data_IF_157776724568
#
_entry.id   IF_157776724568
#
_cell.length_a   1.000
_cell.length_b   1.000
_cell.length_c   1.000
_cell.angle_alpha   90.00
_cell.angle_beta   90.00
_cell.angle_gamma   90.00
#
_symmetry.space_group_name_H-M   'P 1'
#
loop_
_entity.id
_entity.type
_entity.pdbx_description
1 polymer ?
#
# COMPACT_ATOMS: atom_id res chain seq x y z
N UNK A 1 -18.08 -23.19 18.44
CA UNK A 1 -17.50 -22.07 18.20
C UNK A 1 -17.27 -21.01 19.22
N UNK A 2 -16.63 -20.37 20.32
CA UNK A 2 -16.61 -18.84 20.68
C UNK A 2 -15.81 -18.22 20.16
N UNK A 3 -15.83 -16.69 20.40
CA UNK A 3 -14.91 -15.82 19.79
C UNK A 3 -14.46 -15.73 21.23
N UNK A 4 -13.22 -15.23 20.90
CA UNK A 4 -12.30 -15.48 22.07
C UNK A 4 -11.62 -13.89 22.25
N UNK A 5 -11.32 -13.23 21.03
CA UNK A 5 -11.00 -12.18 21.18
C UNK A 5 -10.38 -11.49 19.18
N UNK A 6 -10.44 -10.32 19.24
CA UNK A 6 -10.45 -9.65 18.12
C UNK A 6 -8.65 -8.78 18.19
N UNK A 7 -8.14 -8.77 17.36
CA UNK A 7 -6.82 -7.96 17.51
C UNK A 7 -6.95 -7.39 15.86
N UNK A 8 -6.52 -6.30 16.22
CA UNK A 8 -6.76 -4.84 15.47
C UNK A 8 -5.13 -4.78 14.93
N UNK A 9 -4.91 -4.66 13.00
CA UNK A 9 -3.81 -4.33 12.57
C UNK A 9 -3.79 -3.38 12.09
N UNK A 10 -3.99 -1.77 12.41
CA UNK A 10 -4.76 -0.89 11.26
C UNK A 10 -6.34 -1.24 11.10
N UNK A 11 -6.50 -0.96 9.89
CA UNK A 11 -7.87 -1.52 9.37
C UNK A 11 -8.18 -2.96 9.08
N UNK A 12 -7.04 -3.74 9.85
CA UNK A 12 -6.87 -5.06 9.27
C UNK A 12 -7.54 -5.59 10.61
N UNK A 13 -8.33 -6.66 10.73
CA UNK A 13 -8.96 -7.41 12.11
C UNK A 13 -8.26 -8.91 11.84
N UNK A 14 -8.33 -9.65 12.97
CA UNK A 14 -7.89 -11.06 13.07
C UNK A 14 -9.03 -11.10 13.86
N UNK A 15 -9.83 -12.33 14.60
CA UNK A 15 -10.84 -12.64 14.77
C UNK A 15 -10.08 -14.27 15.04
N UNK A 16 -9.86 -14.52 16.54
CA UNK A 16 -9.71 -15.69 17.29
C UNK A 16 -10.67 -16.35 17.95
N UNK A 17 -11.48 -17.67 17.31
CA UNK A 17 -12.21 -18.38 18.29
C UNK A 17 -11.39 -19.57 18.60
N UNK A 18 -12.35 -20.52 19.25
CA UNK A 18 -11.92 -21.79 19.81
C UNK A 18 -12.85 -22.60 19.83
N UNK A 19 -12.57 -23.74 19.97
CA UNK A 19 -13.91 -24.71 19.92
C UNK A 19 -14.00 -25.26 20.79
N UNK A 20 -15.02 -25.42 21.81
CA UNK A 20 -15.46 -25.86 23.27
C UNK A 20 -15.51 -27.39 23.27
N UNK A 21 -15.26 -28.21 22.01
CA UNK A 21 -15.31 -29.54 22.41
C UNK A 21 -13.84 -29.96 22.07
N UNK A 22 -12.99 -29.47 21.44
CA UNK A 22 -11.83 -30.02 21.00
C UNK A 22 -10.48 -28.87 21.20
N UNK A 23 -11.22 -27.99 22.26
CA UNK A 23 -9.91 -26.90 22.13
C UNK A 23 -9.26 -26.46 21.31
N UNK A 24 -9.65 -26.94 19.78
CA UNK A 24 -8.84 -26.46 18.46
C UNK A 24 -9.44 -24.91 18.26
N UNK A 25 -8.00 -24.28 17.68
CA UNK A 25 -8.33 -22.59 17.34
C UNK A 25 -8.46 -22.56 16.39
N UNK A 26 -9.19 -21.88 15.71
CA UNK A 26 -9.55 -20.79 14.52
C UNK A 26 -9.59 -19.49 14.26
N UNK A 27 -8.47 -19.17 13.46
CA UNK A 27 -7.72 -17.63 13.05
C UNK A 27 -8.53 -17.11 12.02
N UNK A 28 -9.74 -16.03 12.18
CA UNK A 28 -9.85 -16.03 11.00
C UNK A 28 -9.52 -14.12 10.35
N UNK A 29 -8.96 -13.84 9.28
CA UNK A 29 -8.66 -12.36 9.12
C UNK A 29 -9.63 -11.90 8.10
N UNK A 30 -10.39 -10.26 8.30
CA UNK A 30 -11.09 -9.75 7.41
C UNK A 30 -10.19 -9.24 6.39
N UNK A 31 -9.24 -9.70 6.03
CA UNK A 31 -8.73 -9.53 4.61
C UNK A 31 -7.91 -10.69 4.25
N UNK A 32 -7.38 -11.38 3.09
CA UNK A 32 -6.72 -12.39 3.00
C UNK A 32 -5.07 -11.81 2.97
N UNK A 33 -4.23 -12.77 3.03
CA UNK A 33 -2.90 -11.70 3.54
C UNK A 33 -2.20 -11.50 1.99
N UNK A 34 -2.67 -12.08 0.72
CA UNK A 34 -2.31 -11.61 -0.67
C UNK A 34 -3.18 -12.13 -1.70
N UNK A 35 -3.37 -11.24 -2.20
CA UNK A 35 -4.01 -11.58 -3.36
C UNK A 35 -3.57 -10.64 -4.39
N UNK A 36 -3.32 -11.16 -5.92
CA UNK A 36 -2.69 -10.88 -6.77
C UNK A 36 -3.57 -9.47 -7.77
N UNK A 37 -5.28 -9.74 -7.52
CA UNK A 37 -5.84 -8.75 -7.75
C UNK A 37 -6.45 -8.18 -6.41
N UNK A 38 -5.72 -7.40 -5.76
CA UNK A 38 -6.27 -6.45 -4.58
C UNK A 38 -5.07 -6.03 -3.77
N UNK A 39 -5.34 -4.81 -3.65
CA UNK A 39 -4.09 -4.06 -2.68
C UNK A 39 -4.50 -4.14 -1.39
N UNK A 40 -3.90 -4.56 -0.27
CA UNK A 40 -4.47 -4.96 1.57
C UNK A 40 -4.72 -3.73 1.59
N UNK A 41 -5.51 -3.53 2.83
CA UNK A 41 -6.64 -3.03 3.32
C UNK A 41 -6.04 -1.29 3.65
N UNK A 42 -4.33 -1.67 4.09
CA UNK A 42 -3.89 -0.65 4.79
C UNK A 42 -3.07 0.17 3.96
N UNK A 43 -2.80 -0.30 3.24
CA UNK A 43 -2.09 0.26 1.75
C UNK A 43 -3.03 0.92 1.03
N UNK A 44 -4.43 0.27 1.16
CA UNK A 44 -5.48 0.57 -0.01
C UNK A 44 -5.81 2.16 0.78
N UNK A 45 -6.36 2.14 1.71
CA UNK A 45 -6.78 3.37 2.86
C UNK A 45 -5.76 4.45 2.71
N UNK A 46 -4.54 4.27 2.64
CA UNK A 46 -3.43 5.25 2.68
C UNK A 46 -2.96 5.62 1.15
N UNK A 47 -3.18 4.94 0.25
CA UNK A 47 -3.59 5.49 -1.33
C UNK A 47 -4.48 6.70 -0.88
N UNK A 48 -5.60 6.47 -1.10
CA UNK A 48 -7.27 6.65 -0.89
C UNK A 48 -6.73 7.76 -0.51
N UNK A 49 -6.07 8.16 1.00
CA UNK A 49 -5.77 9.49 1.23
C UNK A 49 -4.85 10.05 0.88
N UNK A 50 -3.72 9.81 0.20
CA UNK A 50 -2.78 10.37 -0.96
C UNK A 50 -3.85 10.64 -1.77
N UNK A 51 -4.60 9.63 -2.35
CA UNK A 51 -5.53 10.52 -3.43
C UNK A 51 -6.10 11.76 -3.26
N UNK A 52 -7.00 11.71 -2.19
CA UNK A 52 -7.60 12.67 -1.67
C UNK A 52 -7.51 14.01 -1.00
N UNK A 53 -5.36 14.05 -0.91
CA UNK A 53 -4.68 14.90 -0.36
C UNK A 53 -4.90 15.28 1.10
N UNK A 54 -5.69 14.55 1.71
CA UNK A 54 -5.79 14.63 3.27
C UNK A 54 -4.82 14.26 3.97
N UNK A 55 -4.42 14.96 5.62
CA UNK A 55 -3.37 14.44 6.16
C UNK A 55 -3.99 13.28 7.39
N UNK A 56 -2.56 12.20 8.20
CA UNK A 56 -3.23 11.58 8.87
C UNK A 56 -4.19 12.16 10.12
N UNK A 57 -4.07 13.01 10.62
CA UNK A 57 -5.32 13.40 11.42
C UNK A 57 -6.19 13.59 10.57
N UNK A 58 -6.73 13.86 9.48
CA UNK A 58 -8.18 14.03 8.90
C UNK A 58 -8.53 12.71 8.59
N UNK A 59 -7.67 11.69 8.50
CA UNK A 59 -7.63 9.99 8.02
C UNK A 59 -8.46 9.70 9.98
N UNK A 60 -7.52 10.17 10.45
CA UNK A 60 -7.92 9.96 12.22
C UNK A 60 -9.17 10.45 12.45
N UNK A 61 -9.49 11.38 11.98
CA UNK A 61 -10.53 11.83 12.39
C UNK A 61 -11.73 11.07 11.44
N UNK A 62 -11.74 11.31 10.39
CA UNK A 62 -13.37 10.39 9.32
C UNK A 62 -13.01 8.70 10.10
N UNK A 63 -12.54 8.37 10.36
CA UNK A 63 -11.99 7.02 11.19
C UNK A 63 -13.13 7.11 12.13
N UNK A 64 -12.59 7.82 13.08
CA UNK A 64 -13.43 8.56 14.43
C UNK A 64 -15.18 8.71 14.08
N UNK A 65 -15.21 9.43 12.94
CA UNK A 65 -16.16 10.07 12.61
C UNK A 65 -17.49 8.59 12.15
N UNK A 66 -16.83 7.73 11.86
CA UNK A 66 -17.79 6.54 11.78
C UNK A 66 -17.54 4.90 12.38
N UNK A 67 -16.98 5.59 13.53
CA UNK A 67 -16.72 5.00 14.59
C UNK A 67 -16.26 3.16 14.12
N UNK A 68 -14.74 3.38 13.69
CA UNK A 68 -14.23 2.70 13.11
C UNK A 68 -12.60 3.06 13.62
N UNK A 69 -11.94 1.75 14.42
CA UNK A 69 -10.46 2.25 14.75
C UNK A 69 -9.18 2.84 13.67
N UNK A 70 -8.87 3.10 14.11
CA UNK A 70 -7.33 4.09 12.84
C UNK A 70 -6.72 3.05 12.63
N UNK A 71 -5.58 3.18 12.51
CA UNK A 71 -3.99 2.45 12.40
C UNK A 71 -3.70 3.73 12.93
N UNK A 72 -1.94 3.81 14.02
CA UNK A 72 -1.71 4.18 14.71
C UNK A 72 -0.80 5.38 13.38
N UNK A 73 -0.23 6.34 13.86
CA UNK A 73 0.50 7.34 13.50
C UNK A 73 1.95 6.35 12.19
N UNK A 74 2.38 5.56 13.62
CA UNK A 74 3.63 4.72 13.53
C UNK A 74 3.54 4.00 12.04
N UNK A 75 2.48 2.94 12.35
CA UNK A 75 2.22 2.12 11.14
C UNK A 75 1.38 3.08 9.72
N UNK A 76 1.01 3.74 9.90
CA UNK A 76 0.81 4.87 9.23
C UNK A 76 1.63 5.52 8.00
N UNK A 77 2.70 5.61 9.00
CA UNK A 77 4.29 6.19 8.34
C UNK A 77 4.81 4.83 7.61
N UNK A 78 4.71 4.07 8.64
CA UNK A 78 5.28 2.81 7.79
C UNK A 78 4.89 2.39 6.31
N UNK A 79 3.89 2.42 6.28
CA UNK A 79 2.89 1.76 5.37
C UNK A 79 3.31 3.33 4.06
N UNK A 80 2.95 4.61 4.24
CA UNK A 80 3.26 5.31 3.07
C UNK A 80 4.59 5.15 2.87
N UNK A 81 6.01 5.10 3.75
CA UNK A 81 7.33 4.84 3.20
C UNK A 81 7.03 3.43 2.36
N UNK A 82 6.60 2.73 2.64
CA UNK A 82 7.19 1.66 2.04
C UNK A 82 6.23 1.70 0.40
N UNK A 83 5.25 2.18 0.23
CA UNK A 83 4.56 2.54 -0.91
C UNK A 83 4.74 4.03 -1.58
N UNK A 84 5.64 4.63 -0.94
CA UNK A 84 6.66 5.95 -1.54
C UNK A 84 7.78 5.45 -1.74
N UNK A 85 8.44 4.16 -1.67
CA UNK A 85 9.48 3.23 -2.12
C UNK A 85 9.09 2.54 -3.58
N UNK A 86 8.10 2.47 -3.47
CA UNK A 86 7.70 1.60 -4.46
C UNK A 86 7.33 1.72 -5.84
N UNK A 87 6.60 3.08 -5.76
CA UNK A 87 6.10 4.04 -6.18
C UNK A 87 7.44 4.38 -7.27
N UNK A 88 8.33 5.15 -6.32
CA UNK A 88 9.62 5.41 -6.54
C UNK A 88 10.35 4.88 -7.63
N UNK A 89 10.64 3.18 -7.21
CA UNK A 89 11.22 2.51 -7.80
C UNK A 89 10.93 2.39 -9.01
N UNK A 90 9.64 2.32 -9.19
CA UNK A 90 8.78 1.77 -9.92
C UNK A 90 8.78 3.18 -11.17
N UNK A 91 9.08 4.32 -10.50
CA UNK A 91 9.04 5.54 -11.75
C UNK A 91 10.59 5.65 -12.16
N UNK A 92 11.66 5.09 -11.21
CA UNK A 92 12.91 4.80 -11.98
C UNK A 92 12.69 4.56 -12.90
N UNK A 93 12.63 2.59 -13.00
CA UNK A 93 12.91 2.35 -13.85
C UNK A 93 11.95 2.55 -15.66
N UNK A 94 10.84 3.14 -15.21
CA UNK A 94 10.01 3.65 -16.18
C UNK A 94 10.76 5.02 -16.87
N UNK A 95 11.50 5.69 -16.15
CA UNK A 95 12.24 6.72 -16.41
C UNK A 95 13.57 5.92 -17.45
N UNK A 96 14.15 4.99 -16.86
CA UNK A 96 15.59 4.25 -17.95
C UNK A 96 15.38 3.77 -18.60
N UNK A 97 13.98 2.72 -19.12
CA UNK A 97 13.17 2.18 -19.96
C UNK A 97 12.75 3.32 -21.19
N UNK A 98 11.95 4.63 -20.90
CA UNK A 98 11.97 5.79 -21.76
C UNK A 98 13.03 6.38 -22.16
N UNK A 99 14.35 6.39 -21.15
CA UNK A 99 15.81 7.04 -21.90
C UNK A 99 16.46 6.38 -22.76
N UNK A 100 16.37 4.45 -22.72
CA UNK A 100 16.65 3.58 -23.68
C UNK A 100 16.00 4.19 -25.02
N UNK A 101 14.58 3.87 -24.50
CA UNK A 101 13.47 4.01 -26.23
C UNK A 101 14.06 5.32 -26.91
N UNK A 102 14.37 6.64 -26.24
CA UNK A 102 14.82 8.27 -26.57
C UNK A 102 16.04 7.66 -27.18
N UNK A 103 16.87 7.37 -26.70
CA UNK A 103 18.16 6.73 -27.68
C UNK A 103 18.33 6.27 -28.38
N UNK A 104 17.42 5.19 -28.11
CA UNK A 104 17.17 4.47 -29.54
C UNK A 104 16.51 5.21 -31.00
N UNK A 105 15.51 6.15 -30.31
CA UNK A 105 15.13 6.97 -31.53
C UNK A 105 15.82 7.56 -32.03
N UNK A 106 16.67 8.46 -31.40
CA UNK A 106 17.74 9.57 -31.83
C UNK A 106 19.01 8.95 -32.63
N UNK A 107 19.27 7.56 -32.60
CA UNK A 107 19.97 7.46 -33.46
C UNK A 107 19.12 6.69 -34.47
N UNK A 108 17.99 6.00 -34.83
CA UNK A 108 17.59 6.06 -35.92
C UNK A 108 16.92 7.16 -36.92
N UNK A 109 16.86 8.37 -36.02
CA UNK A 109 16.53 9.63 -36.90
C UNK A 109 17.84 10.21 -36.98
N UNK A 110 18.88 9.92 -37.29
CA UNK A 110 19.98 11.11 -37.37
C UNK A 110 20.11 11.77 -36.41
N UNK A 111 19.57 12.11 -35.92
CA UNK A 111 19.23 13.24 -34.66
C UNK A 111 20.28 12.82 -33.34
N UNK A 112 21.20 12.25 -33.34
CA UNK A 112 22.58 12.12 -32.92
C UNK A 112 23.34 13.42 -33.36
N UNK A 113 23.34 14.29 -32.39
CA UNK A 113 24.62 15.13 -31.87
C UNK A 113 25.92 14.81 -31.90
N UNK A 114 27.17 15.08 -33.10
CA UNK A 114 28.30 14.37 -32.78
C UNK A 114 29.38 15.17 -31.98
N UNK A 115 28.25 16.25 -31.37
CA UNK A 115 28.92 17.32 -30.74
C UNK A 115 28.26 17.84 -29.40
N UNK A 116 28.67 16.51 -28.60
CA UNK A 116 27.85 17.02 -26.96
C UNK A 116 28.41 18.16 -26.58
N UNK A 117 27.11 19.08 -26.31
CA UNK A 117 26.95 20.44 -25.76
C UNK A 117 26.01 21.71 -26.25
N UNK A 118 25.10 22.08 -25.12
CA UNK A 118 24.85 23.57 -24.90
C UNK A 118 24.12 23.64 -23.59
#
# INVERSE_FOLDING_TARGET
MQFVAEKQNGFRSLFKFLCDMCNCQLIVYSEEKVSPSCIPINEAIVSGRVAAGIGYTQLSELSASIDIPCMSNTTYSLVLSKMGDTIHNAALQEMKLAGEEERKYALETNCVDDDGGR
#
